data_IF_511964592361
#
_entry.id   IF_511964592361
#
_cell.length_a   1.000
_cell.length_b   1.000
_cell.length_c   1.000
_cell.angle_alpha   90.00
_cell.angle_beta   90.00
_cell.angle_gamma   90.00
#
_symmetry.space_group_name_H-M   'P 1'
#
loop_
_entity.id
_entity.type
_entity.pdbx_description
1 polymer ?
#
# COMPACT_ATOMS: atom_id res chain seq x y z
N UNK A 1 10.43 25.75 -15.71
CA UNK A 1 10.23 24.44 -15.52
C UNK A 1 8.59 23.83 -14.83
N UNK A 2 8.25 23.02 -16.06
CA UNK A 2 6.50 22.82 -16.06
C UNK A 2 7.15 21.94 -15.04
N UNK A 3 6.49 22.01 -13.90
CA UNK A 3 6.59 21.26 -12.58
C UNK A 3 5.14 20.10 -12.62
N UNK A 4 5.36 19.14 -13.94
CA UNK A 4 4.10 18.47 -14.59
C UNK A 4 3.32 17.79 -13.02
N UNK A 5 1.92 17.86 -12.80
CA UNK A 5 1.20 17.55 -11.82
C UNK A 5 1.42 16.28 -11.12
N UNK A 6 2.38 15.76 -10.31
CA UNK A 6 3.06 14.87 -9.77
C UNK A 6 1.63 14.02 -9.30
N UNK A 7 1.32 12.60 -9.69
CA UNK A 7 0.74 11.83 -9.50
C UNK A 7 1.00 10.57 -8.68
N UNK A 8 0.23 9.65 -7.73
CA UNK A 8 -0.04 8.49 -7.73
C UNK A 8 1.00 7.66 -8.48
N UNK A 9 0.96 7.51 -9.62
CA UNK A 9 1.27 6.62 -10.76
C UNK A 9 2.73 6.79 -10.79
N UNK A 10 2.92 8.16 -10.52
CA UNK A 10 4.86 8.35 -10.89
C UNK A 10 5.50 7.41 -9.75
N UNK A 11 4.71 6.74 -8.95
CA UNK A 11 5.93 6.15 -7.57
C UNK A 11 5.49 4.57 -8.20
N UNK A 12 6.15 3.96 -7.24
CA UNK A 12 6.44 2.54 -6.95
C UNK A 12 6.55 1.72 -5.51
N UNK A 13 6.16 1.04 -4.67
CA UNK A 13 6.66 0.21 -3.89
C UNK A 13 7.18 -1.19 -4.01
N UNK A 14 7.80 -1.54 -3.02
CA UNK A 14 7.90 -2.86 -2.77
C UNK A 14 7.43 -3.47 -2.14
N UNK A 15 6.62 -5.12 -2.42
CA UNK A 15 6.07 -5.83 -1.99
C UNK A 15 7.06 -6.68 -0.41
N UNK A 16 6.15 -7.11 0.00
CA UNK A 16 6.74 -7.90 1.01
C UNK A 16 7.61 -9.18 0.71
N UNK A 17 7.91 -9.39 -0.52
CA UNK A 17 8.60 -10.41 -1.56
C UNK A 17 9.63 -10.06 -1.64
N UNK A 18 9.49 -8.77 -1.66
CA UNK A 18 10.90 -7.82 -2.13
C UNK A 18 10.84 -7.35 -3.33
N UNK A 19 9.33 -7.49 -4.12
CA UNK A 19 9.19 -7.00 -5.71
C UNK A 19 9.06 -5.58 -5.82
N UNK A 20 9.30 -4.97 -6.76
CA UNK A 20 9.04 -3.46 -6.75
C UNK A 20 7.61 -3.55 -7.91
N UNK A 21 7.05 -3.01 -7.09
CA UNK A 21 5.55 -3.07 -8.22
C UNK A 21 5.18 -1.32 -8.15
N UNK A 22 5.15 -0.98 -9.71
CA UNK A 22 5.11 0.35 -9.99
C UNK A 22 2.94 0.56 -9.67
N UNK A 23 3.18 1.82 -9.09
CA UNK A 23 1.69 1.89 -8.48
C UNK A 23 0.59 2.09 -9.82
N UNK A 24 1.10 2.23 -10.50
CA UNK A 24 0.49 2.80 -11.93
C UNK A 24 -0.79 1.57 -12.63
N UNK A 25 -0.38 0.05 -12.14
CA UNK A 25 -0.90 -1.31 -12.01
C UNK A 25 -2.23 -0.90 -11.87
N UNK A 26 -2.49 -0.25 -10.84
CA UNK A 26 -3.84 0.06 -10.14
C UNK A 26 -4.36 1.21 -11.03
N UNK A 27 -4.29 1.60 -11.93
CA UNK A 27 -4.72 2.74 -12.85
C UNK A 27 -6.55 2.10 -12.67
N UNK A 28 -7.14 3.30 -12.29
CA UNK A 28 -8.79 2.96 -13.17
C UNK A 28 -9.71 2.16 -11.80
N UNK A 29 -8.79 1.95 -11.23
CA UNK A 29 -9.28 1.72 -9.45
C UNK A 29 -8.85 2.37 -8.70
N UNK A 30 -9.97 2.91 -7.58
CA UNK A 30 -10.03 3.80 -6.55
C UNK A 30 -8.99 2.92 -5.70
N UNK A 31 -7.73 3.35 -4.92
CA UNK A 31 -6.81 3.01 -3.86
C UNK A 31 -7.37 3.86 -2.28
N UNK A 32 -7.19 2.49 -1.78
CA UNK A 32 -7.06 3.17 0.02
C UNK A 32 -5.70 3.03 0.31
N UNK A 33 -4.68 4.04 0.68
CA UNK A 33 -3.69 3.31 1.32
C UNK A 33 -3.78 3.50 3.00
N UNK A 34 -3.15 2.86 3.40
CA UNK A 34 -2.73 2.48 4.72
C UNK A 34 -1.66 2.57 5.37
N UNK A 35 -0.95 3.03 6.10
CA UNK A 35 -0.33 2.51 6.87
C UNK A 35 -0.49 1.46 7.80
N UNK A 36 -0.12 0.55 8.23
CA UNK A 36 0.06 -0.18 9.21
C UNK A 36 0.30 -0.86 10.39
N UNK A 37 0.81 -1.24 11.62
CA UNK A 37 1.44 -1.52 12.33
C UNK A 37 0.43 -3.44 12.18
N UNK A 38 -0.17 -4.00 12.28
CA UNK A 38 -0.09 -5.16 12.09
C UNK A 38 -1.71 -5.75 11.08
N UNK A 39 -1.77 -6.24 10.50
CA UNK A 39 -2.58 -7.07 9.33
C UNK A 39 -4.27 -6.73 9.52
N UNK A 40 -4.79 -7.12 11.09
CA UNK A 40 -5.52 -7.83 10.59
C UNK A 40 -7.44 -7.32 10.58
N UNK A 41 -7.36 -6.44 9.59
CA UNK A 41 -8.64 -5.96 9.40
C UNK A 41 -8.68 -5.40 7.94
N UNK A 42 -7.88 -5.56 6.81
CA UNK A 42 -8.08 -4.72 5.63
C UNK A 42 -9.02 -5.97 4.72
N UNK A 43 -9.11 -6.77 5.12
CA UNK A 43 -9.26 -8.61 3.89
C UNK A 43 -11.00 -7.56 3.97
N UNK A 44 -11.42 -6.94 4.77
CA UNK A 44 -13.34 -6.99 5.57
C UNK A 44 -13.65 -5.87 3.99
N UNK A 45 -12.62 -4.86 4.37
CA UNK A 45 -12.83 -4.11 3.49
C UNK A 45 -12.75 -4.47 1.75
N UNK A 46 -11.95 -4.96 1.08
CA UNK A 46 -11.78 -5.78 0.02
C UNK A 46 -13.03 -6.72 -0.18
N UNK A 47 -13.65 -7.60 0.84
CA UNK A 47 -14.78 -8.55 0.70
C UNK A 47 -16.06 -7.49 -0.07
N UNK A 48 -16.07 -6.36 1.24
CA UNK A 48 -17.19 -5.54 0.30
C UNK A 48 -17.25 -4.80 -0.29
N UNK A 49 -16.14 -3.98 -0.75
CA UNK A 49 -15.93 -2.88 -2.04
C UNK A 49 -15.06 -3.50 -3.69
N UNK A 50 -14.52 -4.56 -3.39
CA UNK A 50 -13.64 -5.25 -4.32
C UNK A 50 -13.95 -5.13 -5.74
N UNK A 51 -15.19 -5.86 -5.42
CA UNK A 51 -16.63 -5.57 -6.91
C UNK A 51 -16.28 -4.45 -7.30
N UNK A 52 -16.21 -3.12 -6.88
CA UNK A 52 -16.13 -1.68 -7.35
C UNK A 52 -15.02 -0.91 -8.10
N UNK A 53 -13.92 -1.80 -8.16
CA UNK A 53 -12.60 -1.41 -8.82
C UNK A 53 -11.91 -0.77 -7.61
N UNK A 54 -12.11 -1.68 -6.54
CA UNK A 54 -11.26 -0.79 -5.43
C UNK A 54 -10.23 -1.43 -4.92
N UNK A 55 -9.25 -1.20 -3.99
CA UNK A 55 -8.17 -2.05 -3.83
C UNK A 55 -7.50 -1.64 -2.49
N UNK A 56 -6.75 -2.07 -1.74
CA UNK A 56 -6.37 -1.96 -0.42
C UNK A 56 -5.00 -1.80 -0.52
N UNK A 57 -3.67 -1.01 -0.51
CA UNK A 57 -2.27 -1.33 -0.13
C UNK A 57 -2.01 -0.86 1.64
N UNK A 58 -1.81 -1.83 1.76
CA UNK A 58 -1.39 -1.69 3.68
C UNK A 58 0.43 -1.72 3.46
N UNK A 59 1.14 -0.82 3.89
CA UNK A 59 1.97 -0.25 4.31
C UNK A 59 3.11 -0.50 5.51
N UNK A 60 4.02 -1.61 6.10
CA UNK A 60 4.14 -1.42 7.48
C UNK A 60 5.16 -0.46 7.77
N UNK A 61 4.83 0.16 8.47
CA UNK A 61 5.83 1.26 8.92
C UNK A 61 5.80 0.92 10.89
N UNK A 62 7.09 1.49 11.15
CA UNK A 62 7.77 1.34 12.49
C UNK A 62 7.76 2.71 13.08
N UNK A 63 7.51 3.93 11.98
CA UNK A 63 7.63 5.04 12.93
C UNK A 63 6.91 5.63 14.34
N UNK A 64 5.87 5.00 14.07
CA UNK A 64 4.82 5.31 15.44
C UNK A 64 5.10 4.52 16.59
N UNK A 65 6.22 4.79 17.38
CA UNK A 65 6.40 4.58 18.67
C UNK A 65 7.34 2.99 18.89
N UNK A 66 8.14 2.82 17.79
CA UNK A 66 8.95 1.63 17.80
C UNK A 66 7.99 0.00 18.28
N UNK A 67 6.62 0.10 17.35
CA UNK A 67 5.55 -0.53 17.79
C UNK A 67 5.75 -1.86 16.92
N UNK A 68 6.61 -2.02 16.24
CA UNK A 68 6.88 -3.21 14.92
C UNK A 68 8.50 -3.38 15.00
N UNK A 69 8.93 -3.99 16.38
CA UNK A 69 10.36 -4.57 16.67
C UNK A 69 10.67 -5.61 15.55
N UNK A 70 11.59 -5.13 14.25
CA UNK A 70 11.32 -6.49 13.58
C UNK A 70 10.56 -7.16 12.37
N UNK A 71 9.86 -6.01 11.71
CA UNK A 71 9.67 -6.79 10.43
C UNK A 71 10.21 -6.23 9.45
N UNK A 72 11.85 -6.63 9.26
CA UNK A 72 12.67 -6.53 8.19
C UNK A 72 13.17 -8.03 7.89
N UNK A 73 12.91 -8.61 8.81
CA UNK A 73 13.75 -10.35 8.98
C UNK A 73 12.55 -11.44 9.48
N UNK A 74 11.42 -11.26 9.28
CA UNK A 74 10.70 -12.94 8.91
C UNK A 74 9.45 -12.63 8.20
N UNK A 75 9.62 -12.57 7.03
CA UNK A 75 8.73 -13.30 5.83
C UNK A 75 9.28 -13.21 4.78
#
# INVERSE_FOLDING_TARGET
MESGDKCIYDFSAETLDGRCVPLSEFRGKVMLIVNVVTYPRLNALMDTFGHLNFTVLGFCCNQFGLQSPGLEHNL
#
